data_IF_536060723330
#
_entry.id   IF_536060723330
#
_cell.length_a   1.000
_cell.length_b   1.000
_cell.length_c   1.000
_cell.angle_alpha   90.00
_cell.angle_beta   90.00
_cell.angle_gamma   90.00
#
_symmetry.space_group_name_H-M   'P 1'
#
loop_
_entity.id
_entity.type
_entity.pdbx_description
1 polymer ?
#
# COMPACT_ATOMS: atom_id res chain seq x y z
N UNK A 1 8.76 -15.49 11.10
CA UNK A 1 8.25 -14.00 10.78
C UNK A 1 9.42 -13.55 10.74
N UNK A 2 10.33 -13.16 11.35
CA UNK A 2 11.67 -12.19 11.19
C UNK A 2 12.68 -12.70 9.92
N UNK A 3 12.94 -14.02 10.05
CA UNK A 3 13.02 -14.18 8.47
C UNK A 3 12.64 -14.27 7.06
N UNK A 4 10.85 -13.70 6.94
CA UNK A 4 10.42 -13.33 5.86
C UNK A 4 10.44 -11.92 5.60
N UNK A 5 10.54 -11.44 6.83
CA UNK A 5 10.38 -9.70 6.96
C UNK A 5 11.93 -9.55 6.64
N UNK A 6 13.14 -10.28 6.91
CA UNK A 6 14.20 -9.86 6.29
C UNK A 6 14.35 -9.99 4.82
N UNK A 7 13.92 -11.40 4.20
CA UNK A 7 13.80 -11.58 2.82
C UNK A 7 12.73 -10.32 1.94
N UNK A 8 11.87 -9.81 2.53
CA UNK A 8 11.09 -8.42 2.24
C UNK A 8 11.82 -7.29 2.00
N UNK A 9 12.52 -7.42 2.66
CA UNK A 9 13.51 -5.70 3.78
C UNK A 9 14.45 -6.32 2.25
N UNK A 10 15.64 -6.87 2.19
CA UNK A 10 16.28 -7.44 0.84
C UNK A 10 15.73 -7.41 -0.56
N UNK A 11 14.27 -7.47 -0.83
CA UNK A 11 13.90 -7.46 -2.20
C UNK A 11 13.23 -6.01 -2.07
N UNK A 12 12.79 -5.46 -1.24
CA UNK A 12 12.93 -3.48 -1.32
C UNK A 12 13.96 -3.20 -1.80
N UNK A 13 15.36 -3.55 -1.07
CA UNK A 13 16.76 -2.64 -0.71
C UNK A 13 16.94 -2.96 -2.73
N UNK A 14 17.05 -4.42 -2.82
CA UNK A 14 17.01 -4.81 -4.34
C UNK A 14 16.64 -4.18 -5.58
N UNK A 15 15.23 -3.65 -5.30
CA UNK A 15 14.70 -2.66 -6.11
C UNK A 15 14.62 -1.60 -5.99
N UNK A 16 14.54 -1.17 -4.83
CA UNK A 16 14.71 0.89 -4.53
C UNK A 16 15.77 1.39 -3.89
N UNK A 17 16.91 1.09 -3.54
CA UNK A 17 17.76 1.20 -3.05
C UNK A 17 17.95 1.26 -1.91
N UNK A 18 18.88 2.10 -0.90
CA UNK A 18 19.26 1.75 0.69
C UNK A 18 17.79 3.39 1.08
N UNK A 19 17.22 2.59 2.27
CA UNK A 19 16.17 3.22 2.89
C UNK A 19 16.99 4.75 3.45
N UNK A 20 15.94 5.73 2.62
CA UNK A 20 16.68 6.74 3.90
C UNK A 20 16.90 7.09 4.98
N UNK A 21 15.41 6.43 5.23
CA UNK A 21 14.73 6.96 6.79
C UNK A 21 14.00 5.79 6.85
N UNK A 22 13.39 4.79 8.35
CA UNK A 22 12.51 4.25 8.52
C UNK A 22 11.67 5.11 10.14
N UNK A 23 10.55 4.49 10.07
CA UNK A 23 9.51 4.60 11.03
C UNK A 23 9.10 3.41 11.81
N UNK A 24 8.78 3.46 13.03
CA UNK A 24 8.01 1.84 13.41
C UNK A 24 6.49 2.24 14.39
N UNK A 25 5.27 1.59 14.02
CA UNK A 25 4.15 1.98 14.49
C UNK A 25 3.33 0.38 14.94
N UNK A 26 3.33 0.43 16.72
CA UNK A 26 3.02 -0.55 17.10
C UNK A 26 1.35 -0.25 17.09
N UNK A 27 0.41 -1.26 17.21
CA UNK A 27 -0.87 -1.26 17.49
C UNK A 27 -1.08 -2.59 18.86
N UNK A 28 -1.81 -2.01 19.33
CA UNK A 28 -2.48 -2.93 20.56
C UNK A 28 -3.50 -4.18 20.21
N UNK A 29 -2.64 -5.42 20.52
CA UNK A 29 -2.81 -6.43 19.54
C UNK A 29 -2.64 -6.90 17.80
N UNK A 30 -1.59 -6.19 17.21
CA UNK A 30 -0.91 -6.46 16.78
C UNK A 30 0.58 -6.55 16.64
N UNK A 31 1.15 -7.05 15.21
CA UNK A 31 2.46 -7.07 15.19
C UNK A 31 3.07 -5.67 14.48
N UNK A 32 4.08 -5.41 15.03
CA UNK A 32 5.23 -4.20 14.51
C UNK A 32 4.96 -3.95 13.19
N UNK A 33 4.64 -2.50 12.72
CA UNK A 33 4.42 -2.65 11.35
C UNK A 33 5.83 -1.49 10.98
N UNK A 34 6.66 -1.84 10.38
CA UNK A 34 7.67 -0.48 9.57
C UNK A 34 7.21 -0.03 8.25
N UNK A 35 7.75 1.55 8.25
CA UNK A 35 7.52 2.36 7.59
C UNK A 35 8.86 2.28 6.31
N UNK A 36 9.36 2.13 5.44
CA UNK A 36 10.81 2.25 5.08
C UNK A 36 10.85 3.80 3.65
N UNK A 37 11.63 4.86 4.14
CA UNK A 37 11.54 5.44 3.16
C UNK A 37 12.05 5.45 2.21
N UNK A 38 12.49 6.13 0.83
CA UNK A 38 13.27 5.60 -0.21
C UNK A 38 12.99 6.79 -1.31
N UNK A 39 14.26 7.29 -1.67
CA UNK A 39 14.47 8.55 -2.56
C UNK A 39 15.24 8.29 -3.81
N UNK A 40 14.13 8.18 -4.79
CA UNK A 40 15.03 8.08 -6.43
C UNK A 40 14.81 9.53 -6.99
N UNK A 41 15.34 10.29 -7.41
CA UNK A 41 15.90 11.76 -8.26
C UNK A 41 14.25 12.47 -7.55
N UNK A 42 13.47 12.72 -7.96
CA UNK A 42 12.24 13.41 -7.79
C UNK A 42 10.76 12.99 -6.86
N UNK A 43 11.26 11.40 -7.19
CA UNK A 43 10.03 10.54 -6.37
C UNK A 43 10.63 10.19 -4.73
N UNK A 44 9.61 10.05 -4.26
CA UNK A 44 9.89 9.38 -2.66
C UNK A 44 8.84 8.36 -2.37
N UNK A 45 9.53 6.94 -2.03
CA UNK A 45 8.68 6.00 -1.73
C UNK A 45 8.40 5.22 -0.55
N UNK A 46 7.07 5.32 0.19
CA UNK A 46 7.15 5.11 1.68
C UNK A 46 6.63 3.39 0.75
N UNK A 47 7.53 2.51 2.08
CA UNK A 47 7.17 0.95 1.91
C UNK A 47 6.59 0.36 3.52
N UNK A 48 6.22 -0.29 3.12
CA UNK A 48 5.77 -1.07 4.44
C UNK A 48 6.67 -2.40 4.89
N UNK A 49 6.44 -2.80 6.23
CA UNK A 49 7.63 -3.71 6.48
C UNK A 49 6.49 -4.32 7.75
N UNK A 50 6.38 -5.13 7.81
CA UNK A 50 5.61 -5.89 8.82
C UNK A 50 4.16 -6.78 8.20
N UNK A 51 3.51 -6.42 6.92
CA UNK A 51 1.97 -6.50 6.86
C UNK A 51 2.19 -8.16 6.46
N UNK A 52 3.37 -8.40 5.71
CA UNK A 52 3.66 -9.80 5.58
C UNK A 52 4.14 -10.54 6.18
N UNK A 53 4.22 -10.73 7.55
CA UNK A 53 4.55 -11.45 8.64
C UNK A 53 4.17 -12.60 8.97
N UNK A 54 2.56 -11.96 8.79
CA UNK A 54 1.06 -12.87 8.99
C UNK A 54 0.57 -13.22 7.84
N UNK A 55 -0.30 -14.10 7.11
CA UNK A 55 -0.64 -14.12 6.15
C UNK A 55 -2.00 -13.79 6.32
N UNK A 56 -2.96 -12.88 5.10
CA UNK A 56 -4.12 -12.10 5.39
C UNK A 56 -4.80 -13.45 5.38
N UNK A 57 -6.13 -13.34 6.68
CA UNK A 57 -6.59 -14.75 6.58
C UNK A 57 -8.35 -14.82 6.01
N UNK A 58 -8.57 -16.04 5.33
CA UNK A 58 -9.61 -16.02 4.26
C UNK A 58 -11.07 -15.85 4.73
N UNK A 59 -11.58 -14.96 4.42
CA UNK A 59 -12.84 -14.34 5.64
C UNK A 59 -14.08 -15.91 5.60
N UNK A 60 -13.55 -16.84 4.65
CA UNK A 60 -14.42 -17.74 4.64
C UNK A 60 -14.18 -19.04 5.35
N UNK A 61 -13.09 -18.96 5.26
CA UNK A 61 -12.58 -20.10 6.22
C UNK A 61 -12.99 -19.73 7.58
N UNK A 62 -13.19 -21.18 8.52
CA UNK A 62 -13.90 -20.92 10.53
C UNK A 62 -12.31 -21.11 11.01
N UNK A 63 -11.43 -21.06 10.50
CA UNK A 63 -10.06 -20.99 10.81
C UNK A 63 -9.10 -20.37 10.37
N UNK A 64 -7.91 -19.14 10.87
CA UNK A 64 -7.10 -18.84 10.15
C UNK A 64 -5.77 -19.90 9.96
N UNK A 65 -5.00 -19.92 9.11
CA UNK A 65 -3.87 -20.71 8.52
C UNK A 65 -2.95 -19.78 9.03
N UNK A 66 -2.00 -20.19 9.99
CA UNK A 66 -0.82 -19.85 10.01
C UNK A 66 0.16 -19.19 9.50
N UNK A 67 -0.22 -20.10 8.45
CA UNK A 67 1.33 -20.47 7.43
C UNK A 67 0.85 -19.98 5.27
N UNK A 68 -0.68 -20.28 5.12
CA UNK A 68 -1.18 -20.69 4.03
C UNK A 68 -1.81 -18.96 4.39
N UNK A 69 -1.81 -18.41 2.79
CA UNK A 69 -2.80 -17.39 2.84
C UNK A 69 -1.62 -15.77 1.84
N UNK A 70 -2.89 -15.15 1.28
CA UNK A 70 -2.08 -13.99 0.72
C UNK A 70 -1.10 -13.11 2.13
N UNK A 71 0.06 -12.76 1.30
CA UNK A 71 0.77 -11.70 2.29
C UNK A 71 0.74 -10.86 0.86
N UNK A 72 1.44 -9.29 1.35
CA UNK A 72 1.31 -8.36 0.65
C UNK A 72 2.23 -7.34 1.70
N UNK A 73 3.45 -6.29 1.44
CA UNK A 73 3.56 -5.18 1.59
C UNK A 73 3.38 -4.03 0.40
N UNK A 74 2.76 -2.84 1.20
CA UNK A 74 2.17 -1.52 0.84
C UNK A 74 3.02 -0.72 0.05
N UNK A 75 3.66 -0.05 -1.48
CA UNK A 75 3.91 0.92 -1.95
C UNK A 75 3.06 2.44 -1.98
N UNK A 76 3.48 2.99 -1.59
CA UNK A 76 3.36 4.76 -1.68
C UNK A 76 4.35 5.30 -2.77
N UNK A 77 4.36 5.69 -4.22
CA UNK A 77 5.11 6.57 -4.94
C UNK A 77 4.56 7.80 -4.62
N UNK A 78 5.03 9.40 -4.36
CA UNK A 78 5.04 10.60 -4.34
C UNK A 78 6.34 11.13 -5.01
N UNK A 79 5.88 12.57 -5.77
CA UNK A 79 6.68 13.48 -5.67
C UNK A 79 7.04 14.05 -5.07
N UNK A 80 8.69 14.48 -4.80
CA UNK A 80 9.12 15.35 -3.66
C UNK A 80 8.86 16.69 -3.67
N UNK A 81 9.11 17.50 -2.82
CA UNK A 81 8.75 18.82 -2.40
C UNK A 81 7.53 19.40 -3.07
N UNK A 82 6.71 18.43 -3.02
CA UNK A 82 5.65 19.40 -3.26
C UNK A 82 4.07 19.55 -2.15
N UNK A 83 4.49 17.98 -1.48
CA UNK A 83 4.05 18.59 -0.01
C UNK A 83 4.64 17.70 1.24
N UNK A 84 4.46 18.18 2.21
CA UNK A 84 4.91 17.52 3.37
C UNK A 84 4.40 15.82 3.74
N UNK A 85 4.81 15.44 2.73
CA UNK A 85 4.32 13.74 2.75
C UNK A 85 4.87 12.83 4.20
N UNK A 86 5.68 13.39 4.49
CA UNK A 86 6.55 12.66 5.64
C UNK A 86 5.56 11.72 6.75
N UNK A 87 4.77 12.57 6.86
CA UNK A 87 3.30 12.53 7.87
C UNK A 87 2.49 10.89 7.54
N UNK A 88 2.85 10.93 5.99
CA UNK A 88 1.93 9.47 5.82
C UNK A 88 2.34 8.03 6.52
N UNK A 89 3.34 8.30 7.01
CA UNK A 89 4.13 6.89 8.11
C UNK A 89 3.02 6.13 8.84
N UNK A 90 2.11 7.49 9.81
CA UNK A 90 1.33 6.22 10.53
C UNK A 90 0.25 6.23 10.09
N UNK A 91 -0.70 6.65 8.72
CA UNK A 91 -1.63 6.44 7.98
C UNK A 91 -0.77 4.87 7.38
N UNK A 92 -0.52 5.28 6.68
CA UNK A 92 0.16 3.84 5.97
C UNK A 92 0.53 2.99 6.72
N UNK A 93 1.15 2.57 7.72
CA UNK A 93 0.88 1.36 8.88
C UNK A 93 -0.24 1.19 9.54
N UNK A 94 -0.89 2.15 9.47
CA UNK A 94 -2.87 1.61 10.00
C UNK A 94 -3.35 0.82 8.81
N UNK A 95 -3.13 1.30 7.55
CA UNK A 95 -3.58 0.43 6.34
C UNK A 95 -2.92 -0.84 6.38
N UNK A 96 -1.80 -1.14 6.97
CA UNK A 96 -1.06 -2.07 6.64
C UNK A 96 -1.27 -3.20 7.69
N UNK A 97 -1.75 -2.75 9.11
CA UNK A 97 -2.15 -3.11 9.94
C UNK A 97 -3.93 -3.81 9.58
N UNK A 98 -4.45 -3.15 8.81
CA UNK A 98 -6.32 -3.64 8.55
C UNK A 98 -6.61 -5.01 8.26
N UNK A 99 -5.14 -6.13 7.70
CA UNK A 99 -5.67 -7.39 7.48
C UNK A 99 -5.32 -8.10 8.92
N UNK A 100 -4.87 -8.00 9.99
CA UNK A 100 -5.26 -7.75 11.35
C UNK A 100 -6.63 -7.71 12.20
N UNK A 101 -6.41 -6.50 12.18
CA UNK A 101 -7.58 -5.63 12.97
C UNK A 101 -8.80 -6.06 12.33
N UNK A 102 -9.30 -5.64 10.48
CA UNK A 102 -10.61 -5.71 10.16
C UNK A 102 -10.75 -7.28 8.84
N UNK A 103 -9.81 -7.63 9.23
CA UNK A 103 -9.98 -9.12 8.84
C UNK A 103 -10.16 -9.26 7.43
N UNK A 104 -9.20 -8.48 6.96
CA UNK A 104 -9.72 -7.91 5.03
C UNK A 104 -8.59 -9.06 4.58
N UNK A 105 -8.77 -9.54 3.12
CA UNK A 105 -7.75 -9.16 2.08
C UNK A 105 -7.38 -8.17 1.20
N UNK A 106 -6.25 -7.78 1.23
CA UNK A 106 -6.28 -6.52 0.39
C UNK A 106 -5.47 -7.22 -0.95
N UNK A 107 -6.26 -6.65 -2.16
CA UNK A 107 -5.95 -7.54 -3.74
C UNK A 107 -6.14 -5.76 -4.58
N UNK A 108 -5.70 -6.46 -5.51
CA UNK A 108 -5.93 -5.47 -6.86
C UNK A 108 -7.06 -4.96 -6.79
N UNK A 109 -7.71 -3.85 -7.65
CA UNK A 109 -8.70 -3.05 -7.41
C UNK A 109 -9.57 -2.75 -5.79
N UNK A 110 -8.87 -3.01 -4.98
CA UNK A 110 -9.50 -2.91 -3.27
C UNK A 110 -9.48 -1.48 -3.28
N UNK A 111 -10.23 -0.67 -2.04
CA UNK A 111 -10.44 0.36 -1.88
C UNK A 111 -9.83 0.18 -0.35
N UNK A 112 -8.63 0.77 0.29
CA UNK A 112 -8.30 1.10 1.58
C UNK A 112 -9.20 2.40 1.85
N UNK A 113 -9.29 2.40 3.00
CA UNK A 113 -9.71 4.21 3.42
C UNK A 113 -9.59 4.07 4.41
N UNK A 114 -9.26 5.19 5.11
CA UNK A 114 -8.63 5.73 6.35
C UNK A 114 -9.68 6.62 7.08
N UNK A 115 -10.26 7.00 6.34
CA UNK A 115 -11.73 8.22 7.64
C UNK A 115 -10.73 9.89 7.07
N UNK A 116 -9.71 9.93 6.64
CA UNK A 116 -8.92 11.37 7.42
C UNK A 116 -7.63 11.55 5.94
N UNK A 117 -7.30 12.08 6.26
CA UNK A 117 -6.15 12.52 5.10
C UNK A 117 -4.80 11.67 5.41
N UNK A 118 -4.35 11.41 4.00
CA UNK A 118 -3.36 10.32 4.52
C UNK A 118 -1.44 11.18 4.73
N UNK A 119 -1.93 12.59 4.40
CA UNK A 119 -1.15 13.21 5.15
C UNK A 119 -1.48 15.12 5.60
N UNK A 120 -1.46 15.71 6.00
CA UNK A 120 -1.89 17.34 6.39
C UNK A 120 -2.24 18.04 5.11
N UNK A 121 -3.14 17.98 4.74
CA UNK A 121 -3.78 19.08 3.52
C UNK A 121 -3.74 17.90 2.50
N UNK A 122 -3.62 16.63 2.40
CA UNK A 122 -3.48 15.63 1.07
C UNK A 122 -5.16 15.66 0.58
N UNK A 123 -5.37 15.71 -0.31
CA UNK A 123 -7.02 15.67 -1.21
C UNK A 123 -7.02 14.00 -1.04
N UNK A 124 -6.78 13.03 -0.66
CA UNK A 124 -7.02 11.87 -0.75
C UNK A 124 -7.22 11.13 0.69
N UNK A 125 -7.74 10.22 0.93
CA UNK A 125 -8.58 10.18 2.25
C UNK A 125 -8.58 8.40 2.20
N UNK A 126 -8.35 7.96 0.56
CA UNK A 126 -8.07 6.45 0.66
C UNK A 126 -7.42 6.37 -0.67
N UNK A 127 -6.76 4.96 -0.90
CA UNK A 127 -5.94 4.34 -1.67
C UNK A 127 -7.14 3.44 -2.59
N UNK A 128 -6.49 3.21 -4.14
CA UNK A 128 -6.92 1.95 -4.84
C UNK A 128 -5.59 1.43 -4.54
N UNK A 129 -5.76 0.14 -4.37
CA UNK A 129 -4.80 -1.28 -4.04
C UNK A 129 -4.51 -1.37 -5.60
N UNK A 130 -3.31 -1.20 -6.27
CA UNK A 130 -3.01 -1.90 -7.86
C UNK A 130 -2.69 -2.87 -8.12
N UNK A 131 -2.26 -3.28 -9.35
CA UNK A 131 -1.32 -4.70 -9.60
C UNK A 131 0.16 -4.37 -8.93
N UNK A 132 0.89 -5.63 -8.40
CA UNK A 132 1.59 -6.06 -8.22
C UNK A 132 2.87 -6.21 -9.46
N UNK A 133 4.33 -6.61 -8.78
CA UNK A 133 5.17 -7.12 -9.74
C UNK A 133 5.95 -5.85 -10.98
N UNK A 134 5.43 -4.70 -10.82
CA UNK A 134 5.91 -3.42 -11.61
C UNK A 134 6.92 -2.99 -11.13
N UNK A 135 6.65 -2.29 -9.95
CA UNK A 135 8.02 -1.60 -9.46
C UNK A 135 8.83 -2.55 -8.24
N UNK A 136 8.01 -3.68 -7.90
CA UNK A 136 9.12 -4.76 -6.94
C UNK A 136 8.50 -5.72 -7.24
N UNK A 137 9.27 -6.69 -7.91
CA UNK A 137 8.81 -7.88 -8.57
C UNK A 137 8.47 -8.44 -7.03
N UNK A 138 7.54 -9.52 -7.14
CA UNK A 138 7.02 -10.45 -6.13
C UNK A 138 8.10 -11.50 -5.43
N UNK A 139 8.28 -11.12 -3.69
CA UNK A 139 9.13 -12.34 -3.31
C UNK A 139 8.36 -13.68 -3.38
N UNK A 140 9.08 -14.80 -4.26
CA UNK A 140 8.50 -16.30 -3.75
C UNK A 140 8.97 -16.63 -2.88
N UNK A 141 8.08 -17.36 -1.82
CA UNK A 141 8.29 -18.46 -0.80
C UNK A 141 8.17 -20.00 -1.00
N UNK A 142 9.02 -20.57 -0.46
CA UNK A 142 8.73 -22.04 -0.22
C UNK A 142 7.78 -22.95 0.22
N UNK A 143 7.12 -23.60 -0.35
CA UNK A 143 5.28 -24.17 -0.29
C UNK A 143 5.62 -24.61 0.90
N UNK A 144 4.62 -24.38 1.79
CA UNK A 144 2.89 -23.97 1.37
C UNK A 144 2.61 -22.25 1.23
N UNK A 145 3.70 -21.40 2.23
CA UNK A 145 3.45 -20.43 1.95
C UNK A 145 3.34 -19.55 0.59
N UNK A 146 2.37 -18.56 0.53
CA UNK A 146 2.17 -17.51 -0.49
C UNK A 146 3.00 -16.30 -0.57
N UNK A 147 3.51 -16.75 -2.13
CA UNK A 147 4.30 -15.09 -2.03
C UNK A 147 4.03 -13.96 -1.51
N UNK A 148 5.00 -12.99 -1.49
CA UNK A 148 4.70 -11.80 -1.15
C UNK A 148 4.90 -10.71 -1.95
N UNK A 149 3.57 -10.30 -2.09
CA UNK A 149 2.93 -9.32 -3.32
C UNK A 149 3.61 -7.62 -3.04
N UNK A 150 3.95 -7.46 -3.82
CA UNK A 150 4.39 -5.83 -3.30
C UNK A 150 3.56 -4.91 -4.51
N UNK A 151 2.13 -3.92 -3.33
CA UNK A 151 1.35 -3.67 -4.01
C UNK A 151 1.43 -2.27 -3.63
N UNK A 152 0.87 -1.40 -4.69
CA UNK A 152 1.48 -0.20 -5.23
C UNK A 152 0.04 0.31 -4.51
N UNK A 153 -0.02 1.76 -4.07
CA UNK A 153 -1.06 2.67 -3.73
C UNK A 153 -1.18 3.70 -4.70
N UNK A 154 -2.52 3.93 -5.24
CA UNK A 154 -2.87 4.95 -6.01
C UNK A 154 -4.09 5.70 -4.84
N UNK A 155 -3.34 6.77 -4.24
CA UNK A 155 -4.24 7.70 -3.72
C UNK A 155 -5.77 8.18 -4.57
N UNK A 156 -6.42 8.45 -3.81
CA UNK A 156 -7.70 8.63 -4.98
C UNK A 156 -8.37 9.83 -3.79
N UNK A 157 -8.92 10.72 -4.61
CA UNK A 157 -10.09 12.03 -3.72
C UNK A 157 -11.17 11.14 -3.28
N UNK A 158 -12.07 11.77 -2.51
CA UNK A 158 -13.59 11.22 -2.29
C UNK A 158 -14.37 10.98 -3.63
N UNK A 159 -13.95 12.05 -4.60
CA UNK A 159 -15.03 11.77 -5.89
C UNK A 159 -14.55 10.89 -6.42
N UNK A 160 -13.18 10.34 -6.70
CA UNK A 160 -12.49 9.24 -7.40
C UNK A 160 -12.99 7.68 -6.58
N UNK A 161 -13.19 7.90 -5.26
CA UNK A 161 -13.79 6.55 -4.27
C UNK A 161 -15.02 6.63 -4.46
N UNK A 162 -15.92 7.84 -4.50
CA UNK A 162 -16.96 7.67 -4.91
C UNK A 162 -17.07 6.87 -6.49
N UNK A 163 -16.97 7.39 -7.42
CA UNK A 163 -17.04 6.85 -8.79
C UNK A 163 -16.62 5.49 -8.74
N UNK A 164 -15.30 4.89 -8.05
CA UNK A 164 -14.88 3.76 -8.07
C UNK A 164 -15.85 3.13 -7.68
N UNK A 165 -16.54 3.15 -6.71
CA UNK A 165 -17.67 2.40 -6.06
C UNK A 165 -18.80 2.25 -7.02
N UNK A 166 -19.10 2.78 -7.75
CA UNK A 166 -20.27 2.50 -8.69
C UNK A 166 -19.67 2.35 -10.35
N UNK A 167 -18.47 2.76 -10.62
CA UNK A 167 -17.81 1.97 -12.17
C UNK A 167 -16.81 1.15 -11.43
N UNK A 168 -16.76 0.63 -10.94
CA UNK A 168 -15.41 0.07 -10.81
C UNK A 168 -14.05 0.42 -10.72
N UNK A 169 -12.41 -0.29 -9.97
CA UNK A 169 -11.51 -0.27 -10.25
C UNK A 169 -10.93 0.30 -12.01
N UNK A 170 -11.16 -0.60 -12.55
CA UNK A 170 -10.89 -0.68 -14.38
C UNK A 170 -11.05 0.63 -15.03
N UNK A 171 -11.84 1.25 -14.63
CA UNK A 171 -12.79 2.36 -15.23
C UNK A 171 -12.31 3.72 -15.01
N UNK A 172 -11.91 3.61 -13.20
CA UNK A 172 -11.71 4.51 -12.54
C UNK A 172 -9.51 4.73 -13.06
N UNK A 173 -9.50 3.62 -13.74
CA UNK A 173 -8.33 3.36 -14.13
C UNK A 173 -7.61 3.99 -15.49
N UNK A 174 -8.57 3.57 -16.34
CA UNK A 174 -8.56 4.09 -17.41
C UNK A 174 -8.87 5.46 -17.91
N UNK A 175 -9.53 5.75 -16.84
CA UNK A 175 -10.13 7.05 -16.69
C UNK A 175 -8.62 8.15 -16.55
N UNK A 176 -7.80 7.60 -15.31
CA UNK A 176 -6.93 8.32 -15.01
C UNK A 176 -5.52 8.38 -16.05
N UNK A 177 -5.87 6.81 -16.89
CA UNK A 177 -4.42 6.97 -17.86
C UNK A 177 -5.33 7.65 -19.22
N UNK A 178 -6.28 8.07 -19.18
CA UNK A 178 -6.76 8.74 -20.92
C UNK A 178 -6.76 9.76 -20.63
N UNK A 179 -6.42 10.80 -19.41
CA UNK A 179 -6.44 12.32 -18.81
C UNK A 179 -4.82 12.26 -18.51
N UNK A 180 -4.12 11.43 -18.74
CA UNK A 180 -2.62 11.82 -17.81
C UNK A 180 -2.71 12.32 -16.74
N UNK A 181 -3.05 10.95 -15.77
CA UNK A 181 -3.15 11.71 -14.56
C UNK A 181 -2.03 11.62 -13.71
N UNK A 182 -1.27 12.72 -13.02
CA UNK A 182 0.05 12.19 -12.61
C UNK A 182 -0.50 11.39 -10.91
N UNK A 183 -0.71 10.33 -10.71
CA UNK A 183 -1.07 10.09 -9.62
C UNK A 183 -0.17 10.12 -8.34
N UNK A 184 1.07 10.22 -8.65
CA UNK A 184 1.99 10.83 -7.63
C UNK A 184 2.20 11.79 -7.49
N UNK A 185 1.70 13.24 -7.96
CA UNK A 185 1.75 14.05 -7.61
C UNK A 185 0.83 14.28 -6.30
N UNK A 186 1.03 14.72 -5.09
CA UNK A 186 1.02 14.94 -3.74
C UNK A 186 -0.56 16.10 -3.35
N UNK A 187 -0.40 17.10 -4.21
CA UNK A 187 -1.80 17.98 -4.34
C UNK A 187 -2.44 18.09 -5.37
N UNK A 188 -2.70 16.57 -6.22
CA UNK A 188 -3.56 16.75 -7.85
C UNK A 188 -5.01 16.68 -7.13
N UNK A 189 -6.00 17.64 -7.96
CA UNK A 189 -7.34 17.06 -7.88
C UNK A 189 -7.67 15.87 -8.17
N UNK A 190 -9.13 15.91 -8.01
CA UNK A 190 -9.49 14.83 -8.77
C UNK A 190 -9.62 14.87 -10.50
N UNK A 191 -9.71 13.85 -10.90
CA UNK A 191 -9.72 13.51 -12.18
C UNK A 191 -11.36 14.34 -13.14
N UNK A 192 -11.37 14.69 -13.84
CA UNK A 192 -12.49 15.15 -14.41
C UNK A 192 -13.59 13.61 -14.74
N UNK A 193 -14.44 13.45 -13.90
CA UNK A 193 -15.18 12.43 -14.05
C UNK A 193 -16.73 12.77 -14.78
N UNK A 194 -16.45 13.80 -15.64
CA UNK A 194 -18.01 14.13 -16.38
C UNK A 194 -18.05 13.49 -17.68
#
# INVERSE_FOLDING_TARGET
MGEILDLVEARLRTALGEPDARADVTFVGTDRIEVLRFIEGDVVRYATLGMSGQPMADPTSPLADPVKGPRAELILSVRAGRADTDQVLRPLAVLAASPQVEGLVVAPGASLDLGQELWPGAPFSSVLVAEPGGLVEDLELDAPMDPVRFLPLLPMTRNEAAWKRVRGAEELQERWLARGTDLRDPSRGSVALD
#
